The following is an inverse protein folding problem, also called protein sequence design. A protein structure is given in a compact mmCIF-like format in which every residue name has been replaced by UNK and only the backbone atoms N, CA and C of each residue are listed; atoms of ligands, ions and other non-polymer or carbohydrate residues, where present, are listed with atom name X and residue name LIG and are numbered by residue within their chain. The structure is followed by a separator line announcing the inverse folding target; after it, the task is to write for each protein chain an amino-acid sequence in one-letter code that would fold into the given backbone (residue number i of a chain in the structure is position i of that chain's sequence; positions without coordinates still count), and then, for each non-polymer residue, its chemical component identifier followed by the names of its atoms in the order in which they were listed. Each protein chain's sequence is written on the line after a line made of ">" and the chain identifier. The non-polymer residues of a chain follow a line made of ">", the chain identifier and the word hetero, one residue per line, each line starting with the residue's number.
data_IF_879193289163
#
_entry.id   IF_879193289163
#
_cell.length_a   1.000
_cell.length_b   1.000
_cell.length_c   1.000
_cell.angle_alpha   90.00
_cell.angle_beta   90.00
_cell.angle_gamma   90.00
#
_symmetry.space_group_name_H-M   'P 1'
#
loop_
_entity.id
_entity.type
_entity.pdbx_description
1 polymer ?
#
# COMPACT_ATOMS: atom_id res chain seq x y z
N UNK A 1 34.82 22.52 -19.42
CA UNK A 1 33.47 21.80 -18.76
C UNK A 1 33.54 21.74 -17.59
N UNK A 2 32.80 23.09 -16.92
CA UNK A 2 32.62 23.01 -15.00
C UNK A 2 31.77 22.03 -14.87
N UNK A 3 33.05 20.92 -14.66
CA UNK A 3 31.70 19.94 -13.77
C UNK A 3 30.94 20.10 -12.31
N UNK A 4 29.76 20.53 -12.48
CA UNK A 4 28.91 21.41 -11.45
C UNK A 4 28.45 20.14 -10.29
N UNK A 5 29.24 19.85 -9.32
CA UNK A 5 29.16 19.17 -8.05
C UNK A 5 28.41 19.51 -7.59
N UNK A 6 27.75 20.68 -7.73
CA UNK A 6 26.55 21.14 -6.49
C UNK A 6 25.00 20.85 -7.80
N UNK A 7 24.10 20.75 -7.47
CA UNK A 7 22.35 21.32 -8.03
C UNK A 7 22.14 22.97 -7.88
N UNK A 8 22.54 23.29 -8.56
CA UNK A 8 22.08 24.92 -8.67
C UNK A 8 20.91 25.43 -8.13
N UNK A 9 20.60 26.46 -7.10
CA UNK A 9 19.43 26.47 -6.57
C UNK A 9 18.18 26.48 -7.28
N UNK A 10 18.59 27.14 -8.48
CA UNK A 10 17.38 27.34 -9.49
C UNK A 10 16.84 25.87 -9.91
N UNK A 11 17.56 25.26 -10.22
CA UNK A 11 17.52 23.61 -11.15
C UNK A 11 16.49 22.87 -9.41
N UNK A 12 17.38 23.05 -7.91
CA UNK A 12 16.52 22.82 -7.49
C UNK A 12 14.95 23.17 -6.63
N UNK A 13 14.86 24.45 -7.06
CA UNK A 13 13.29 24.97 -7.00
C UNK A 13 12.59 24.37 -8.34
N UNK A 14 13.01 24.55 -9.55
CA UNK A 14 11.92 23.87 -10.62
C UNK A 14 11.81 22.49 -10.34
N UNK A 15 12.50 21.47 -9.85
CA UNK A 15 12.50 20.28 -9.74
C UNK A 15 11.34 20.30 -8.26
N UNK A 16 11.77 21.16 -7.40
CA UNK A 16 10.91 20.70 -5.70
C UNK A 16 9.63 21.14 -6.16
N UNK A 17 8.98 22.45 -7.18
CA UNK A 17 8.07 23.01 -7.33
C UNK A 17 7.28 22.09 -8.51
N UNK A 18 7.69 21.64 -9.43
CA UNK A 18 7.81 19.91 -10.33
C UNK A 18 7.15 18.76 -9.03
N UNK A 19 7.99 18.38 -8.78
CA UNK A 19 7.46 17.77 -7.66
C UNK A 19 6.22 17.20 -6.41
N UNK A 20 6.27 18.89 -6.09
CA UNK A 20 5.25 18.98 -5.31
C UNK A 20 3.49 19.34 -5.93
N UNK A 21 3.83 19.77 -7.44
CA UNK A 21 2.72 19.89 -8.45
C UNK A 21 2.22 18.85 -9.01
N UNK A 22 3.05 17.95 -9.39
CA UNK A 22 2.52 17.02 -10.28
C UNK A 22 2.88 15.28 -9.27
N UNK A 23 3.66 14.98 -8.60
CA UNK A 23 4.36 14.37 -7.81
C UNK A 23 4.08 13.91 -6.43
N UNK A 24 3.18 14.99 -5.66
CA UNK A 24 2.93 15.30 -4.55
C UNK A 24 3.37 13.51 -3.72
N UNK A 25 2.45 12.29 -4.51
CA UNK A 25 2.44 11.29 -4.03
C UNK A 25 3.44 10.76 -3.86
N UNK A 26 4.82 10.92 -4.42
CA UNK A 26 6.15 10.23 -4.35
C UNK A 26 6.38 11.40 -2.91
N UNK A 27 6.34 12.58 -2.73
CA UNK A 27 7.10 13.51 -1.83
C UNK A 27 6.18 12.88 -0.35
N UNK A 28 4.61 12.78 -0.07
CA UNK A 28 4.09 11.81 0.78
C UNK A 28 5.00 10.96 1.71
N UNK A 29 4.78 9.85 0.23
CA UNK A 29 5.47 8.50 0.21
C UNK A 29 7.04 8.57 1.05
N UNK A 30 7.75 9.39 0.22
CA UNK A 30 8.91 9.29 1.34
C UNK A 30 9.01 9.97 2.88
N UNK A 31 8.08 10.75 2.70
CA UNK A 31 7.76 11.55 4.26
C UNK A 31 7.72 10.39 5.43
N UNK A 32 6.09 9.73 4.96
CA UNK A 32 5.87 8.38 5.60
C UNK A 32 6.80 7.49 5.74
N UNK A 33 7.88 7.40 4.58
CA UNK A 33 8.67 5.84 4.67
C UNK A 33 9.99 6.73 6.13
N UNK A 34 10.27 7.90 6.65
CA UNK A 34 11.21 8.33 7.42
C UNK A 34 10.22 8.95 8.69
N UNK A 35 9.19 8.50 8.75
CA UNK A 35 8.63 9.30 10.22
C UNK A 35 8.15 8.00 10.95
N UNK A 36 8.42 7.32 12.01
CA UNK A 36 8.29 6.33 12.89
C UNK A 36 6.88 6.20 13.42
N UNK A 37 6.24 5.25 12.94
CA UNK A 37 4.79 5.21 13.31
C UNK A 37 3.87 5.33 12.55
N UNK A 38 2.40 5.01 12.74
CA UNK A 38 1.34 5.51 11.98
C UNK A 38 0.82 6.83 11.73
N UNK A 39 1.42 7.51 12.01
CA UNK A 39 1.25 9.32 12.67
C UNK A 39 0.77 9.64 11.22
N UNK A 40 -0.22 10.58 10.91
CA UNK A 40 -0.92 11.18 9.94
C UNK A 40 -0.49 12.18 9.36
N UNK A 41 0.17 12.17 8.29
CA UNK A 41 0.71 13.48 7.78
C UNK A 41 -0.09 14.17 7.02
N UNK A 42 -0.55 15.95 7.72
CA UNK A 42 -1.41 16.50 6.88
C UNK A 42 -0.99 17.11 5.66
N UNK A 43 0.30 17.56 5.82
CA UNK A 43 0.73 18.38 4.82
C UNK A 43 2.39 18.30 5.05
N UNK A 44 3.03 18.31 3.48
CA UNK A 44 4.35 17.78 3.43
C UNK A 44 4.95 18.74 1.84
N UNK A 45 6.06 18.71 1.39
CA UNK A 45 6.69 20.04 0.61
C UNK A 45 7.79 19.00 0.30
N UNK A 46 8.67 19.41 -0.58
CA UNK A 46 9.89 18.99 -0.89
C UNK A 46 10.74 20.34 -1.15
N UNK A 47 11.54 20.39 -0.30
CA UNK A 47 12.08 21.87 -0.29
C UNK A 47 13.24 22.14 -1.36
N UNK A 48 14.00 21.12 -0.92
CA UNK A 48 15.52 20.91 -1.21
C UNK A 48 16.01 19.88 -2.19
N UNK A 49 16.57 20.18 -3.29
CA UNK A 49 17.21 18.95 -3.92
C UNK A 49 19.04 18.98 -3.67
N UNK A 50 19.58 18.14 -3.70
CA UNK A 50 21.13 17.94 -3.41
C UNK A 50 21.40 16.59 -4.19
N UNK A 51 23.01 16.77 -4.84
CA UNK A 51 23.23 15.36 -5.08
C UNK A 51 23.21 13.82 -4.36
N UNK A 52 23.24 14.07 -2.83
CA UNK A 52 23.16 13.53 -1.84
C UNK A 52 21.65 13.00 -1.66
N UNK A 53 20.86 13.99 -1.75
CA UNK A 53 19.08 13.29 -1.13
C UNK A 53 18.31 14.48 -1.27
N UNK A 54 16.97 14.65 -0.49
CA UNK A 54 16.26 15.59 -0.65
C UNK A 54 15.48 15.97 0.86
N UNK A 55 15.50 17.25 0.83
CA UNK A 55 15.28 17.88 2.37
C UNK A 55 13.56 17.89 1.98
N UNK A 56 12.53 17.23 3.05
CA UNK A 56 10.56 17.06 2.92
C UNK A 56 10.81 17.60 4.05
N UNK A 57 9.97 19.22 4.51
CA UNK A 57 9.40 19.52 5.90
C UNK A 57 7.73 18.63 5.23
N UNK A 58 7.61 17.74 6.53
CA UNK A 58 6.03 17.50 6.98
C UNK A 58 5.74 17.11 8.60
N UNK A 59 4.24 17.47 8.52
CA UNK A 59 3.77 17.99 9.43
C UNK A 59 3.11 17.22 9.59
N UNK A 60 2.95 16.16 10.76
CA UNK A 60 2.51 15.02 11.41
C UNK A 60 1.54 15.36 12.38
N UNK A 61 0.24 14.98 12.70
CA UNK A 61 -0.96 15.41 13.83
C UNK A 61 -1.30 13.85 14.38
N UNK A 62 -0.95 14.00 15.69
CA UNK A 62 -1.86 13.26 16.63
C UNK A 62 -2.70 13.69 17.67
N UNK A 63 -4.22 13.59 17.39
CA UNK A 63 -5.09 14.45 17.57
C UNK A 63 -5.13 15.85 17.75
N UNK A 64 -4.87 16.72 18.29
CA UNK A 64 -4.95 18.38 18.23
C UNK A 64 -3.60 18.50 18.45
N UNK A 65 -2.54 17.85 18.77
CA UNK A 65 -0.90 18.20 18.88
C UNK A 65 -0.43 18.13 17.31
N UNK A 66 0.16 18.84 16.86
CA UNK A 66 1.02 19.21 15.55
C UNK A 66 2.29 18.75 15.30
N UNK A 67 2.73 18.46 15.06
CA UNK A 67 4.79 18.73 14.96
C UNK A 67 5.09 18.80 13.27
N UNK A 68 6.04 19.80 13.44
CA UNK A 68 6.87 20.05 11.74
C UNK A 68 7.93 19.20 12.15
N UNK A 69 7.79 18.25 11.14
CA UNK A 69 9.77 17.49 10.44
C UNK A 69 10.38 17.93 9.76
N UNK A 70 11.61 17.97 9.89
CA UNK A 70 12.49 18.44 9.05
C UNK A 70 12.92 17.10 8.53
N UNK A 71 12.65 16.34 7.04
CA UNK A 71 13.21 14.91 6.90
C UNK A 71 14.08 14.99 5.54
N UNK A 72 14.92 14.45 5.64
CA UNK A 72 16.35 14.09 4.43
C UNK A 72 15.98 12.57 4.14
N UNK A 73 15.44 12.69 2.50
CA UNK A 73 15.18 11.20 2.12
C UNK A 73 17.02 11.36 1.31
N UNK A 74 17.83 10.31 1.63
CA UNK A 74 18.77 9.93 1.25
C UNK A 74 19.03 9.41 -0.15
N UNK A 75 19.45 9.90 -1.39
CA UNK A 75 19.89 8.84 -2.10
C UNK A 75 21.04 8.12 -2.30
N UNK A 76 20.45 6.62 -2.83
CA UNK A 76 21.24 5.48 -2.74
C UNK A 76 21.55 4.88 -4.25
N UNK A 77 23.06 4.90 -5.01
CA UNK A 77 23.73 5.73 -4.31
C UNK A 77 23.84 7.32 -4.69
N UNK A 78 24.13 7.88 -4.14
CA UNK A 78 24.39 9.55 -4.15
C UNK A 78 24.39 9.49 -5.79
N UNK A 79 23.96 10.98 -6.62
CA UNK A 79 23.88 11.64 -7.70
C UNK A 79 25.40 11.60 -8.03
N UNK A 80 25.85 11.44 -9.47
CA UNK A 80 26.98 11.84 -9.59
C UNK A 80 26.70 13.28 -10.17
N UNK A 81 25.65 13.51 -10.78
CA UNK A 81 25.69 15.21 -11.51
C UNK A 81 24.01 15.61 -11.55
N UNK A 82 23.53 16.58 -11.65
CA UNK A 82 22.38 17.25 -11.08
C UNK A 82 21.62 16.85 -12.35
N UNK A 83 22.03 16.32 -13.83
CA UNK A 83 20.97 15.60 -14.66
C UNK A 83 20.31 14.70 -14.51
N UNK A 84 20.88 13.68 -13.46
CA UNK A 84 20.23 12.81 -12.87
C UNK A 84 19.51 12.60 -11.88
N UNK A 85 19.00 13.64 -11.25
CA UNK A 85 17.72 13.91 -10.15
C UNK A 85 16.91 13.96 -11.34
N UNK A 86 16.40 14.35 -12.14
CA UNK A 86 14.95 13.88 -13.02
C UNK A 86 14.78 12.11 -13.06
N UNK A 87 16.09 11.47 -13.82
CA UNK A 87 15.50 10.36 -13.93
C UNK A 87 15.72 9.02 -12.71
N UNK A 88 16.02 9.91 -11.64
CA UNK A 88 16.30 9.25 -10.42
C UNK A 88 15.20 9.52 -9.49
N UNK A 89 14.28 10.96 -9.54
CA UNK A 89 13.01 11.13 -9.10
C UNK A 89 12.00 10.39 -9.84
N UNK A 90 11.85 9.63 -10.70
CA UNK A 90 11.15 8.90 -11.62
C UNK A 90 10.84 6.92 -10.61
N UNK A 91 12.34 6.43 -10.52
CA UNK A 91 12.78 5.93 -9.73
C UNK A 91 12.20 5.56 -8.85
N UNK A 92 12.68 6.76 -8.04
CA UNK A 92 12.35 7.00 -6.42
C UNK A 92 10.57 6.85 -6.35
N UNK A 93 10.19 7.69 -7.33
CA UNK A 93 8.11 7.65 -7.19
C UNK A 93 7.76 6.02 -7.47
N UNK A 94 8.72 5.60 -8.31
CA UNK A 94 8.29 3.36 -8.31
C UNK A 94 8.71 3.06 -6.99
N UNK A 95 9.25 3.03 -6.59
CA UNK A 95 10.23 2.85 -5.25
C UNK A 95 9.44 2.87 -4.27
N UNK A 96 8.99 4.24 -3.74
CA UNK A 96 8.35 5.00 -2.58
C UNK A 96 6.86 4.51 -2.73
N UNK A 97 5.91 4.34 -3.64
CA UNK A 97 4.49 3.96 -3.79
C UNK A 97 4.39 2.26 -4.55
N UNK A 98 5.66 1.53 -3.95
CA UNK A 98 5.17 0.53 -4.15
C UNK A 98 4.78 -0.33 -2.66
N UNK A 99 3.91 -1.21 -2.88
CA UNK A 99 4.09 -1.72 -0.97
C UNK A 99 5.15 -2.51 -0.81
N UNK A 100 4.75 -2.39 0.50
CA UNK A 100 6.38 -3.62 1.01
C UNK A 100 5.36 -5.31 1.34
N UNK A 101 6.17 -6.56 0.95
CA UNK A 101 5.29 -7.67 1.05
C UNK A 101 5.31 -7.66 2.86
N UNK A 102 6.63 -7.17 3.10
CA UNK A 102 6.00 -7.29 5.00
C UNK A 102 5.16 -6.90 5.45
N UNK A 103 4.40 -6.38 4.86
CA UNK A 103 2.56 -5.54 5.87
C UNK A 103 2.02 -6.78 5.69
N UNK A 104 1.87 -8.06 4.93
CA UNK A 104 0.93 -8.79 4.98
C UNK A 104 1.44 -9.96 6.41
N UNK A 105 2.51 -9.82 6.70
CA UNK A 105 2.71 -10.46 8.23
C UNK A 105 3.08 -9.37 9.18
N UNK A 106 3.37 -7.79 8.82
CA UNK A 106 3.55 -7.19 10.38
C UNK A 106 2.43 -6.28 10.74
N UNK A 107 1.36 -6.60 9.50
CA UNK A 107 -0.23 -5.38 9.94
C UNK A 107 -1.03 -7.35 10.49
N UNK A 108 -1.32 -6.55 11.72
CA UNK A 108 -2.23 -7.32 12.17
C UNK A 108 -3.38 -7.72 11.67
N UNK A 109 -4.77 -7.16 10.86
CA UNK A 109 -5.49 -6.65 10.32
C UNK A 109 -5.20 -8.00 8.86
N UNK A 110 -3.80 -7.92 8.33
CA UNK A 110 -3.80 -8.20 6.53
C UNK A 110 -3.14 -9.67 7.27
N UNK A 111 -2.30 -10.10 8.51
CA UNK A 111 -2.03 -11.91 8.61
C UNK A 111 -3.44 -12.14 8.94
N UNK A 112 -4.08 -11.53 10.04
CA UNK A 112 -5.75 -12.20 10.11
C UNK A 112 -6.36 -12.64 8.94
N UNK A 113 -6.49 -11.81 7.98
CA UNK A 113 -7.22 -12.04 6.81
C UNK A 113 -6.79 -13.01 6.09
N UNK A 114 -5.46 -13.15 6.02
CA UNK A 114 -4.58 -14.38 5.10
C UNK A 114 -4.85 -15.83 6.19
N UNK A 115 -4.79 -15.63 7.31
CA UNK A 115 -5.28 -16.69 7.46
C UNK A 115 -6.39 -17.54 7.79
N UNK A 116 -7.63 -16.54 7.92
CA UNK A 116 -9.14 -16.82 7.69
C UNK A 116 -8.72 -17.64 6.15
N UNK A 117 -8.74 -16.66 5.00
CA UNK A 117 -8.93 -16.96 3.73
C UNK A 117 -8.06 -18.11 3.35
N UNK A 118 -6.78 -18.68 3.89
CA UNK A 118 -5.87 -19.66 3.80
C UNK A 118 -6.88 -21.10 4.51
N UNK A 119 -7.27 -20.46 5.55
CA UNK A 119 -8.07 -21.68 6.52
C UNK A 119 -9.16 -22.07 5.58
N UNK A 120 -10.30 -21.11 5.16
CA UNK A 120 -11.45 -21.02 4.02
C UNK A 120 -11.17 -21.56 2.91
N UNK A 121 -9.71 -21.66 2.38
CA UNK A 121 -9.19 -22.49 0.84
C UNK A 121 -8.90 -23.85 1.82
N UNK A 122 -8.22 -24.02 2.37
CA UNK A 122 -7.60 -25.25 2.91
C UNK A 122 -8.86 -25.97 3.25
N UNK A 123 -10.04 -25.73 4.10
CA UNK A 123 -11.69 -26.16 4.22
C UNK A 123 -12.16 -26.61 2.65
N UNK A 124 -12.46 -25.88 2.01
CA UNK A 124 -12.94 -25.58 0.57
C UNK A 124 -12.30 -27.10 -0.18
N UNK A 125 -11.08 -26.75 -0.90
CA UNK A 125 -9.94 -27.67 -1.34
C UNK A 125 -9.38 -28.76 -1.33
N UNK A 126 -8.84 -28.63 -0.09
CA UNK A 126 -8.06 -29.77 0.87
C UNK A 126 -9.04 -30.61 1.55
N UNK A 127 -9.83 -30.26 2.33
CA UNK A 127 -10.51 -31.38 3.17
C UNK A 127 -11.79 -31.76 2.45
N UNK A 128 -12.20 -30.68 1.48
CA UNK A 128 -13.91 -30.52 1.52
C UNK A 128 -14.97 -30.54 1.86
N UNK A 129 -15.85 -30.18 1.17
CA UNK A 129 -17.85 -29.70 2.14
C UNK A 129 -17.84 -31.20 2.46
N UNK A 130 -18.22 -32.16 1.99
CA UNK A 130 -18.34 -33.67 2.29
C UNK A 130 -17.47 -34.04 3.57
N UNK A 131 -16.52 -33.56 3.41
CA UNK A 131 -15.38 -34.72 4.64
C UNK A 131 -15.62 -33.41 5.77
N UNK A 132 -16.07 -32.50 5.42
CA UNK A 132 -15.80 -31.13 6.95
C UNK A 132 -16.52 -31.45 7.19
N UNK A 133 -18.14 -31.79 6.82
CA UNK A 133 -19.14 -31.90 7.74
C UNK A 133 -19.15 -33.23 8.12
N UNK A 134 -18.52 -34.46 7.90
CA UNK A 134 -18.62 -35.50 8.65
C UNK A 134 -17.78 -35.07 10.03
N UNK A 135 -16.87 -35.04 9.18
CA UNK A 135 -15.48 -34.33 10.67
C UNK A 135 -16.01 -33.90 11.80
N UNK A 136 -16.84 -32.55 11.24
CA UNK A 136 -17.63 -31.85 12.30
C UNK A 136 -18.91 -32.92 13.05
N UNK A 137 -19.44 -33.48 12.57
CA UNK A 137 -20.69 -34.71 12.71
C UNK A 137 -19.77 -35.78 13.94
N UNK A 138 -19.11 -36.10 13.29
CA UNK A 138 -18.01 -37.06 14.48
C UNK A 138 -17.47 -36.50 15.31
N UNK A 139 -17.56 -35.09 15.72
CA UNK A 139 -16.66 -34.81 16.60
C UNK A 139 -18.08 -33.81 17.44
N UNK A 140 -18.69 -34.43 18.87
CA UNK A 140 -20.21 -34.04 19.29
C UNK A 140 -20.22 -32.67 19.84
N UNK A 141 -19.19 -32.41 20.42
CA UNK A 141 -18.71 -31.11 20.98
C UNK A 141 -18.73 -29.90 20.30
N UNK A 142 -18.00 -29.94 18.98
CA UNK A 142 -18.06 -29.13 18.16
C UNK A 142 -18.96 -29.19 17.36
N UNK A 143 -19.72 -30.25 16.94
CA UNK A 143 -21.22 -30.68 16.18
C UNK A 143 -21.98 -29.57 16.92
N UNK A 144 -22.01 -29.68 18.05
CA UNK A 144 -23.17 -29.14 18.98
C UNK A 144 -22.80 -27.25 18.85
N UNK A 145 -21.97 -26.83 18.71
CA UNK A 145 -21.36 -25.50 19.45
C UNK A 145 -21.93 -24.97 17.19
N UNK A 146 -21.40 -25.56 16.73
CA UNK A 146 -21.54 -24.92 14.96
C UNK A 146 -23.22 -25.83 15.11
N UNK A 147 -23.61 -26.39 15.16
CA UNK A 147 -24.96 -26.46 14.85
C UNK A 147 -26.00 -25.59 15.47
N UNK A 148 -25.67 -25.00 16.96
CA UNK A 148 -26.28 -23.63 17.72
C UNK A 148 -26.14 -22.62 16.87
N UNK A 149 -24.85 -22.12 16.46
CA UNK A 149 -24.77 -20.95 15.03
C UNK A 149 -25.29 -21.16 14.02
N UNK A 150 -24.70 -21.77 13.52
CA UNK A 150 -25.36 -22.51 11.43
C UNK A 150 -26.17 -23.19 11.49
N UNK A 151 -27.06 -24.13 12.24
CA UNK A 151 -28.00 -24.42 11.94
C UNK A 151 -27.91 -26.45 12.11
N UNK A 152 -26.71 -26.62 11.72
CA UNK A 152 -26.01 -27.81 10.35
C UNK A 152 -24.91 -27.81 10.68
N UNK A 153 -24.02 -29.11 11.01
CA UNK A 153 -22.54 -28.97 10.33
C UNK A 153 -22.42 -28.66 8.40
N UNK A 154 -23.32 -29.36 7.61
CA UNK A 154 -23.93 -28.93 6.60
C UNK A 154 -23.74 -27.93 5.72
N UNK A 155 -24.68 -26.67 6.79
CA UNK A 155 -25.10 -25.86 6.57
C UNK A 155 -23.82 -24.50 6.62
N UNK A 156 -22.94 -24.77 7.99
CA UNK A 156 -21.26 -24.44 8.00
C UNK A 156 -20.73 -24.82 6.64
N UNK A 157 -20.33 -26.24 6.83
CA UNK A 157 -19.23 -26.24 5.08
C UNK A 157 -19.55 -25.85 4.15
N UNK A 158 -21.15 -25.58 3.71
CA UNK A 158 -21.59 -24.37 2.45
C UNK A 158 -21.04 -22.87 2.74
N UNK A 159 -21.54 -22.58 3.79
CA UNK A 159 -21.07 -21.20 4.10
C UNK A 159 -19.33 -20.72 4.12
N UNK A 160 -18.44 -22.18 4.56
CA UNK A 160 -17.15 -21.77 4.18
C UNK A 160 -16.59 -21.88 2.69
N UNK A 161 -17.39 -22.75 1.94
CA UNK A 161 -17.05 -22.43 0.80
C UNK A 161 -17.26 -21.69 0.06
N UNK A 162 -19.10 -20.40 0.11
CA UNK A 162 -19.11 -19.50 -0.06
C UNK A 162 -18.41 -18.60 0.26
N UNK A 163 -17.99 -18.33 1.61
CA UNK A 163 -17.18 -17.38 2.29
C UNK A 163 -16.04 -17.29 1.38
N UNK A 164 -15.18 -18.37 1.13
CA UNK A 164 -13.71 -18.52 0.31
C UNK A 164 -14.07 -17.96 -1.11
N UNK A 165 -15.30 -18.30 -1.97
CA UNK A 165 -15.16 -17.50 -3.27
C UNK A 165 -15.62 -16.44 -3.25
N UNK A 166 -16.28 -15.94 -2.56
CA UNK A 166 -16.24 -14.38 -1.95
C UNK A 166 -15.55 -13.54 -1.63
N UNK A 167 -14.18 -13.66 -1.01
CA UNK A 167 -13.36 -13.62 -0.51
C UNK A 167 -12.54 -13.57 -1.32
N UNK A 168 -12.35 -14.46 -2.60
CA UNK A 168 -11.43 -14.55 -3.78
C UNK A 168 -12.10 -12.93 -4.67
N UNK A 169 -13.30 -13.22 -5.09
CA UNK A 169 -13.99 -12.36 -6.03
C UNK A 169 -13.72 -10.93 -5.72
N UNK A 170 -14.18 -11.06 -3.74
CA UNK A 170 -13.70 -9.39 -3.70
C UNK A 170 -12.23 -8.91 -3.60
N UNK A 171 -11.77 -10.07 -3.28
CA UNK A 171 -10.00 -9.39 -3.39
C UNK A 171 -9.56 -9.45 -4.82
N UNK A 172 -10.18 -10.28 -5.69
CA UNK A 172 -9.72 -9.77 -7.76
C UNK A 172 -10.55 -8.31 -7.32
N UNK A 173 -11.95 -8.41 -7.28
CA UNK A 173 -12.44 -7.06 -7.74
C UNK A 173 -11.27 -5.67 -6.95
N UNK A 174 -11.23 -5.71 -6.16
CA UNK A 174 -10.72 -4.73 -5.20
C UNK A 174 -8.73 -4.63 -5.68
N UNK A 175 -8.05 -5.77 -6.36
CA UNK A 175 -6.90 -5.94 -6.79
C UNK A 175 -7.13 -5.16 -8.39
N UNK A 176 -8.26 -5.30 -9.18
CA UNK A 176 -8.22 -4.24 -10.28
C UNK A 176 -8.40 -3.19 -10.13
N UNK A 177 -9.62 -2.91 -9.07
CA UNK A 177 -9.78 -1.15 -8.83
C UNK A 177 -8.21 -0.43 -8.82
N UNK A 178 -7.44 -1.25 -7.87
CA UNK A 178 -5.77 -0.67 -7.19
C UNK A 178 -4.90 -0.83 -8.58
N UNK A 179 -5.24 -1.94 -9.74
CA UNK A 179 -4.44 -1.70 -11.07
C UNK A 179 -5.25 -0.70 -12.21
N UNK A 180 -6.17 -0.36 -11.77
CA UNK A 180 -6.72 0.85 -12.56
C UNK A 180 -6.30 1.94 -12.36
N UNK A 181 -6.12 2.06 -11.10
CA UNK A 181 -6.08 3.77 -10.71
C UNK A 181 -4.04 3.55 -10.46
N UNK A 182 -3.57 2.42 -10.00
CA UNK A 182 -1.94 2.68 -10.28
C UNK A 182 -1.77 3.09 -11.49
N UNK A 183 -2.20 2.54 -12.52
CA UNK A 183 -1.84 3.01 -13.81
C UNK A 183 -2.14 4.07 -14.57
N UNK A 184 -3.76 4.34 -14.45
CA UNK A 184 -4.18 5.82 -14.69
C UNK A 184 -3.91 6.96 -14.16
N UNK A 185 -3.85 6.96 -13.00
CA UNK A 185 -3.76 7.90 -11.87
C UNK A 185 -2.42 8.08 -11.46
N UNK A 186 -1.82 7.28 -10.82
CA UNK A 186 -0.27 7.64 -10.34
C UNK A 186 0.50 6.72 -11.09
N UNK A 187 0.14 6.57 -12.65
CA UNK A 187 1.26 6.46 -13.72
C UNK A 187 2.03 4.93 -12.93
N UNK A 188 1.98 4.24 -12.33
CA UNK A 188 3.11 3.64 -11.84
C UNK A 188 3.72 2.13 -13.20
N UNK A 189 5.29 1.86 -12.61
CA UNK A 189 5.45 0.56 -13.63
C UNK A 189 4.70 -0.30 -13.21
N UNK A 190 4.40 -1.24 -14.31
CA UNK A 190 4.13 -2.45 -14.30
C UNK A 190 4.47 -3.64 -13.26
N UNK A 191 5.89 -3.73 -12.75
CA UNK A 191 6.13 -4.44 -11.92
C UNK A 191 5.40 -4.24 -10.61
N UNK A 192 5.42 -2.90 -10.10
CA UNK A 192 4.82 -2.18 -8.91
C UNK A 192 3.55 -2.69 -8.44
N UNK A 193 2.68 -2.43 -10.29
CA UNK A 193 1.29 -2.21 -10.35
C UNK A 193 0.83 -4.03 -9.98
N UNK A 194 1.53 -5.09 -10.48
CA UNK A 194 1.75 -6.28 -10.51
C UNK A 194 1.84 -6.66 -8.97
N UNK A 195 2.76 -6.22 -8.22
CA UNK A 195 3.06 -6.67 -6.25
C UNK A 195 2.00 -5.64 -5.92
N UNK A 196 1.35 -4.36 -6.31
CA UNK A 196 -0.37 -4.10 -6.04
C UNK A 196 -1.39 -5.32 -5.85
N UNK A 197 -1.47 -5.84 -7.00
CA UNK A 197 -2.43 -6.97 -7.19
C UNK A 197 -2.21 -8.21 -6.68
N UNK A 198 -1.52 -8.67 -6.28
CA UNK A 198 -1.05 -9.72 -5.89
C UNK A 198 -1.17 -9.63 -3.98
N UNK A 199 -0.25 -8.48 -3.89
CA UNK A 199 -1.10 -8.06 -2.38
C UNK A 199 -2.54 -7.83 -2.22
N UNK A 200 -2.92 -7.32 -2.95
CA UNK A 200 -4.58 -6.57 -2.56
C UNK A 200 -5.58 -8.49 -2.83
N UNK A 201 -4.99 -8.99 -3.83
CA UNK A 201 -5.49 -10.13 -4.05
C UNK A 201 -5.81 -11.59 -2.78
N UNK A 202 -4.31 -10.95 -2.11
CA UNK A 202 -3.56 -12.22 -0.78
C UNK A 202 -5.07 -11.73 0.28
N UNK A 203 -5.07 -10.75 0.87
CA UNK A 203 -5.59 -10.08 1.94
C UNK A 203 -7.04 -9.00 1.85
N UNK A 204 -7.14 -8.58 0.56
CA UNK A 204 -8.50 -7.46 0.04
C UNK A 204 -7.89 -6.45 0.77
N UNK A 205 -8.94 -5.59 1.42
CA UNK A 205 -8.92 -4.31 1.93
C UNK A 205 -7.62 -3.75 2.69
N UNK A 206 -7.39 -4.79 3.98
CA UNK A 206 -6.15 -4.12 4.75
C UNK A 206 -4.99 -3.56 3.89
N UNK A 207 -4.61 -4.15 2.64
CA UNK A 207 -3.66 -3.56 1.89
C UNK A 207 -4.22 -2.54 0.86
N UNK A 208 -5.79 -2.90 0.14
CA UNK A 208 -6.07 -1.86 -0.36
C UNK A 208 -6.67 -0.41 0.29
N UNK A 209 -6.11 -0.08 1.36
CA UNK A 209 -6.45 1.15 2.20
C UNK A 209 -5.54 1.98 2.49
N UNK A 210 -4.32 1.16 2.12
CA UNK A 210 -2.28 1.86 2.03
C UNK A 210 -2.70 2.16 0.72
N UNK A 211 -3.17 1.92 -0.79
CA UNK A 211 -3.20 2.29 -2.01
C UNK A 211 -4.39 3.44 -1.70
N UNK A 212 -5.06 3.73 -1.03
CA UNK A 212 -6.31 4.51 -1.04
C UNK A 212 -5.61 5.65 0.03
N UNK A 213 -4.81 6.07 0.55
CA UNK A 213 -4.02 7.06 1.21
C UNK A 213 -3.28 7.83 0.20
N UNK A 214 -2.35 7.08 -0.93
CA UNK A 214 -1.62 7.42 -1.85
C UNK A 214 -2.71 8.50 -3.04
N UNK A 215 -3.72 7.46 -2.97
CA UNK A 215 -4.52 8.12 -3.96
C UNK A 215 -5.50 9.24 -3.16
N UNK A 216 -6.01 9.08 -2.66
CA UNK A 216 -5.95 10.38 -1.24
C UNK A 216 -5.81 11.97 -1.61
N UNK A 217 -4.05 11.60 -1.31
CA UNK A 217 -3.07 12.52 -1.53
C UNK A 217 -3.02 13.27 -2.84
N UNK A 218 -2.80 12.28 -3.98
CA UNK A 218 -3.30 12.96 -5.41
C UNK A 218 -3.95 13.61 -5.39
N UNK A 219 -5.55 13.44 -5.09
CA UNK A 219 -6.84 13.63 -5.29
C UNK A 219 -7.05 15.02 -4.88
N UNK A 220 -6.43 15.21 -3.52
CA UNK A 220 -6.45 16.66 -3.21
C UNK A 220 -5.12 17.81 -3.63
N UNK A 221 -4.56 17.33 -5.21
CA UNK A 221 -3.73 17.95 -5.85
C UNK A 221 -4.73 19.13 -6.38
N UNK A 222 -4.33 20.66 -7.05
CA UNK A 222 -5.33 21.31 -7.63
C UNK A 222 -5.27 20.54 -8.85
N UNK A 223 -6.12 20.75 -9.15
CA UNK A 223 -6.32 20.01 -11.02
C UNK A 223 -5.77 20.86 -11.72
N UNK A 224 -4.84 20.45 -13.23
CA UNK A 224 -4.04 21.90 -13.52
C UNK A 224 -5.14 22.04 -14.70
N UNK A 225 -6.19 22.89 -15.09
CA UNK A 225 -7.23 23.43 -15.79
C UNK A 225 -5.94 23.57 -17.02
N UNK A 226 -5.78 22.38 -17.74
CA UNK A 226 -5.23 22.09 -19.28
C UNK A 226 -5.82 23.15 -20.05
#
# INVERSE_FOLDING_TARGET
>A
MTDSTEVSAETSTRVCTHMNEDHAVSVYAMAKSLLPGKKKITDFKLKKVTLKGCEISAVSCQGELCEMHKLFYPFQPPLASAQEVRPRMVAIHHQVCAPEPTWLVTHIDALAVLIVVALLGYGTHVIGTDNLTEMIEQAPKLNDTISMVFGSASTFSAAVKYAWIFAIVAHVGEGGYVVYHAKITLKLQTQVIVLWFLMVASVGFPITKEFLELLKVHQKQPKKTS
#
